data_IF_994152718154
#
_entry.id   IF_994152718154
#
_cell.length_a   1.000
_cell.length_b   1.000
_cell.length_c   1.000
_cell.angle_alpha   90.00
_cell.angle_beta   90.00
_cell.angle_gamma   90.00
#
_symmetry.space_group_name_H-M   'P 1'
#
loop_
_entity.id
_entity.type
_entity.pdbx_description
1 polymer ?
#
# COMPACT_ATOMS: atom_id res chain seq x y z
N UNK A 1 -3.74 -31.70 -5.91
CA UNK A 1 -3.09 -30.45 -4.96
C UNK A 1 -3.66 -28.89 -5.50
N UNK A 2 -4.39 -28.23 -4.61
CA UNK A 2 -5.51 -27.21 -5.28
C UNK A 2 -4.06 -26.19 -4.63
N UNK A 3 -3.01 -25.59 -5.28
CA UNK A 3 -2.21 -24.57 -5.15
C UNK A 3 -3.22 -23.57 -4.63
N UNK A 4 -3.10 -22.74 -3.22
CA UNK A 4 -3.35 -21.51 -2.33
C UNK A 4 -3.34 -20.42 -3.36
N UNK A 5 -4.43 -19.72 -3.89
CA UNK A 5 -4.39 -18.05 -4.44
C UNK A 5 -2.99 -17.44 -3.68
N UNK A 6 -1.92 -16.70 -4.38
CA UNK A 6 -1.03 -16.20 -3.72
C UNK A 6 -1.46 -15.14 -4.28
N UNK A 7 -1.36 -14.05 -2.76
CA UNK A 7 -1.99 -12.67 -2.20
C UNK A 7 -0.41 -12.23 -1.20
N UNK A 8 -0.85 -10.93 -1.22
CA UNK A 8 0.49 -10.09 -0.33
C UNK A 8 -0.01 -10.53 0.99
N UNK A 9 0.69 -10.74 1.83
CA UNK A 9 0.70 -10.20 3.44
C UNK A 9 1.64 -9.88 4.01
N UNK A 10 1.38 -9.08 4.90
CA UNK A 10 2.12 -7.96 5.64
C UNK A 10 1.93 -8.39 7.24
N UNK A 11 2.73 -8.71 7.40
CA UNK A 11 3.48 -9.04 8.82
C UNK A 11 4.41 -7.89 9.66
N UNK A 12 3.30 -7.53 10.74
CA UNK A 12 4.27 -6.59 11.68
C UNK A 12 4.87 -7.72 12.91
N UNK A 13 6.79 -7.53 13.12
CA UNK A 13 6.90 -8.47 13.96
C UNK A 13 8.22 -7.50 15.21
N UNK A 14 7.28 -7.41 16.49
CA UNK A 14 8.38 -6.93 17.28
C UNK A 14 9.69 -7.87 17.80
N UNK A 15 10.41 -7.11 17.86
CA UNK A 15 12.33 -8.25 18.14
C UNK A 15 13.04 -7.77 18.95
N UNK A 16 13.73 -8.33 19.77
CA UNK A 16 14.69 -7.41 20.40
C UNK A 16 15.79 -6.44 19.49
N UNK A 17 15.57 -5.25 20.27
CA UNK A 17 16.75 -4.43 19.59
C UNK A 17 18.38 -4.87 20.28
N UNK A 18 18.64 -5.97 18.89
CA UNK A 18 20.27 -6.62 19.88
C UNK A 18 21.37 -6.73 18.21
N UNK A 19 22.22 -6.81 18.50
CA UNK A 19 23.05 -7.08 17.04
C UNK A 19 22.70 -8.55 16.44
N UNK A 20 22.36 -8.43 15.09
CA UNK A 20 22.23 -9.99 14.55
C UNK A 20 20.64 -10.01 14.56
N UNK A 21 20.09 -9.76 15.42
CA UNK A 21 18.56 -9.98 15.30
C UNK A 21 17.88 -10.10 13.44
N UNK A 22 18.04 -8.24 13.49
CA UNK A 22 18.02 -8.18 11.58
C UNK A 22 18.16 -9.47 10.88
N UNK A 23 19.55 -10.08 11.29
CA UNK A 23 20.10 -10.90 10.10
C UNK A 23 19.70 -12.45 10.45
N UNK A 24 19.21 -12.71 11.45
CA UNK A 24 18.58 -14.31 12.15
C UNK A 24 16.96 -13.80 11.18
N UNK A 25 16.68 -12.78 10.99
CA UNK A 25 15.12 -12.52 10.46
C UNK A 25 15.03 -12.90 8.95
N UNK A 26 16.53 -12.05 8.62
CA UNK A 26 16.63 -12.02 6.96
C UNK A 26 16.84 -13.96 6.94
N UNK A 27 17.72 -14.26 7.50
CA UNK A 27 18.44 -15.78 7.36
C UNK A 27 16.78 -16.75 7.09
N UNK A 28 16.06 -16.62 8.04
CA UNK A 28 14.79 -17.46 8.04
C UNK A 28 13.93 -17.37 6.99
N UNK A 29 13.75 -16.16 6.21
CA UNK A 29 13.03 -16.00 4.59
C UNK A 29 14.24 -16.65 3.84
N UNK A 30 15.49 -16.94 3.74
CA UNK A 30 16.43 -17.24 3.10
C UNK A 30 16.48 -19.21 2.78
N UNK A 31 16.09 -19.69 3.93
CA UNK A 31 16.13 -21.06 4.18
C UNK A 31 14.63 -21.62 3.97
N UNK A 32 13.83 -20.67 4.25
CA UNK A 32 12.57 -21.51 4.17
C UNK A 32 11.39 -20.64 2.25
N UNK A 33 12.59 -20.15 2.02
CA UNK A 33 12.24 -19.77 0.81
C UNK A 33 11.46 -18.97 0.00
N UNK A 34 11.27 -18.03 1.08
CA UNK A 34 9.79 -16.92 1.08
C UNK A 34 10.87 -15.78 0.47
N UNK A 35 10.09 -15.27 -0.84
CA UNK A 35 10.54 -14.43 -1.67
C UNK A 35 9.61 -12.69 -0.29
N UNK A 36 11.17 -11.45 0.18
CA UNK A 36 10.52 -10.70 0.76
C UNK A 36 9.84 -9.63 -0.20
N UNK A 37 9.04 -9.29 -0.42
CA UNK A 37 8.72 -8.31 -1.39
C UNK A 37 9.09 -6.78 -0.46
N UNK A 38 8.97 -6.44 0.71
CA UNK A 38 8.90 -5.23 1.16
C UNK A 38 9.55 -5.80 2.51
N UNK A 39 10.88 -5.28 3.49
CA UNK A 39 10.88 -5.23 5.13
C UNK A 39 11.45 -4.01 5.12
N UNK A 40 10.83 -3.43 6.21
CA UNK A 40 11.34 -2.11 6.93
C UNK A 40 11.67 -2.42 8.40
N UNK A 41 12.71 -1.62 8.96
CA UNK A 41 12.94 -1.85 10.52
C UNK A 41 13.36 -0.52 11.48
N UNK A 42 12.69 -0.49 12.37
CA UNK A 42 13.30 0.42 13.14
C UNK A 42 12.96 0.66 14.72
N UNK A 43 13.10 1.04 15.24
CA UNK A 43 13.07 1.44 16.89
C UNK A 43 11.50 1.62 16.89
N UNK A 44 11.10 0.88 17.98
CA UNK A 44 9.39 1.13 18.63
C UNK A 44 9.17 1.76 19.87
N UNK A 45 8.22 2.07 20.30
CA UNK A 45 7.51 3.05 20.91
C UNK A 45 8.01 2.30 22.09
N UNK A 46 8.91 0.92 22.65
CA UNK A 46 8.95 0.04 23.73
C UNK A 46 11.16 0.39 23.58
N UNK A 47 11.31 0.90 24.60
CA UNK A 47 12.91 0.41 24.88
C UNK A 47 13.53 -1.39 24.72
N UNK A 48 14.67 -1.19 23.84
CA UNK A 48 15.67 -2.57 23.68
C UNK A 48 14.33 -2.79 22.79
N UNK A 49 13.34 -2.77 22.15
CA UNK A 49 12.81 -3.45 21.01
C UNK A 49 12.54 -2.30 19.81
N UNK A 50 12.73 -3.61 18.69
CA UNK A 50 12.18 -2.92 17.18
C UNK A 50 11.42 -3.92 16.70
N UNK A 51 10.77 -2.63 15.79
CA UNK A 51 9.64 -2.99 15.29
C UNK A 51 9.67 -3.54 13.59
N UNK A 52 9.38 -4.51 12.58
CA UNK A 52 9.69 -4.81 10.81
C UNK A 52 8.32 -5.11 10.74
N UNK A 53 8.26 -4.57 10.09
CA UNK A 53 7.15 -4.75 8.54
C UNK A 53 7.52 -5.43 7.93
N UNK A 54 7.00 -6.68 7.67
CA UNK A 54 7.55 -7.48 6.16
C UNK A 54 6.09 -7.75 5.55
N UNK A 55 6.34 -7.89 4.01
CA UNK A 55 5.43 -7.78 3.30
C UNK A 55 6.18 -9.43 2.17
N UNK A 56 5.11 -10.38 2.39
CA UNK A 56 5.56 -11.64 0.78
C UNK A 56 4.52 -11.94 0.51
N UNK A 57 4.56 -12.19 -0.54
CA UNK A 57 3.81 -13.00 -1.49
C UNK A 57 3.55 -14.41 -0.92
N UNK A 58 2.56 -14.90 -1.00
CA UNK A 58 2.11 -16.27 -0.67
C UNK A 58 0.74 -16.43 -0.10
N UNK A 59 0.46 -18.39 -0.29
CA UNK A 59 -0.88 -18.13 0.00
C UNK A 59 -0.98 -18.64 1.70
N UNK A 60 -2.50 -18.79 2.01
CA UNK A 60 -2.66 -18.65 3.22
C UNK A 60 -2.12 -20.05 4.28
N UNK A 61 -1.58 -21.18 3.59
CA UNK A 61 -0.86 -22.18 4.04
C UNK A 61 0.46 -21.31 4.37
N UNK A 62 1.23 -21.16 3.53
CA UNK A 62 2.45 -20.14 3.29
C UNK A 62 2.44 -19.21 4.76
N UNK A 63 1.67 -18.35 4.73
CA UNK A 63 1.38 -17.31 5.83
C UNK A 63 1.74 -17.50 7.02
N UNK A 64 0.71 -19.00 7.64
CA UNK A 64 0.75 -19.59 9.02
C UNK A 64 2.34 -20.08 9.05
N UNK A 65 2.34 -20.60 8.10
CA UNK A 65 3.90 -21.18 8.65
C UNK A 65 4.83 -20.48 8.63
N UNK A 66 5.05 -19.15 7.96
CA UNK A 66 5.86 -18.45 7.83
C UNK A 66 5.85 -17.88 9.70
N UNK A 67 4.56 -17.13 9.76
CA UNK A 67 4.00 -17.05 11.19
C UNK A 67 5.01 -17.34 12.36
N UNK A 68 4.30 -19.18 12.28
CA UNK A 68 4.83 -19.45 13.09
C UNK A 68 6.72 -20.10 12.56
N UNK A 69 7.41 -20.02 12.17
CA UNK A 69 8.78 -19.59 11.61
C UNK A 69 9.32 -18.75 12.23
N UNK A 70 8.87 -17.30 12.42
CA UNK A 70 9.22 -16.40 13.55
C UNK A 70 9.63 -16.53 14.36
N UNK A 71 7.97 -17.13 14.85
CA UNK A 71 7.73 -17.25 16.46
C UNK A 71 9.24 -18.35 16.76
N UNK A 72 9.57 -18.97 16.35
CA UNK A 72 10.91 -20.33 16.59
C UNK A 72 12.22 -19.06 16.78
N UNK A 73 12.25 -18.22 16.19
CA UNK A 73 13.25 -17.22 16.57
C UNK A 73 12.96 -16.60 18.00
N UNK A 74 14.04 -16.82 18.92
CA UNK A 74 14.32 -16.75 20.17
C UNK A 74 14.43 -14.85 20.36
N UNK A 75 14.72 -14.23 19.03
CA UNK A 75 14.59 -12.46 19.80
C UNK A 75 13.29 -12.42 19.50
N UNK A 76 12.51 -13.00 18.95
CA UNK A 76 10.60 -12.47 18.40
C UNK A 76 9.52 -12.53 19.70
N UNK A 77 9.37 -11.01 19.62
CA UNK A 77 8.52 -10.85 20.91
C UNK A 77 7.49 -11.48 20.54
N UNK A 78 6.66 -10.49 19.32
CA UNK A 78 5.50 -10.70 19.01
C UNK A 78 5.16 -10.89 17.22
N UNK A 79 4.75 -11.59 16.76
CA UNK A 79 4.17 -11.56 15.63
C UNK A 79 2.65 -11.24 15.19
N UNK A 80 2.60 -10.53 14.22
CA UNK A 80 1.07 -10.28 13.84
C UNK A 80 0.93 -10.09 12.36
N UNK A 81 0.23 -11.22 11.63
CA UNK A 81 -0.55 -11.09 10.34
C UNK A 81 -1.32 -9.76 10.73
N UNK A 82 -1.19 -8.35 9.76
CA UNK A 82 -2.54 -7.45 9.18
C UNK A 82 -2.92 -7.95 8.33
N UNK A 83 -2.64 -8.57 7.17
CA UNK A 83 -3.39 -8.80 5.89
C UNK A 83 -5.14 -8.24 6.06
N UNK A 84 -5.35 -9.05 7.08
CA UNK A 84 -7.25 -9.08 6.81
C UNK A 84 -7.51 -7.77 8.01
N UNK A 85 -6.53 -7.34 8.80
CA UNK A 85 -6.73 -6.26 9.63
C UNK A 85 -7.40 -4.78 8.90
N UNK A 86 -8.07 -3.93 9.33
CA UNK A 86 -8.49 -2.60 9.09
C UNK A 86 -7.08 -2.08 9.31
N UNK A 87 -6.36 -1.54 8.56
CA UNK A 87 -4.82 -0.82 8.70
C UNK A 87 -4.51 0.11 7.83
N UNK A 88 -3.51 0.76 7.92
CA UNK A 88 -2.75 2.15 7.65
C UNK A 88 -1.97 1.65 6.79
N UNK A 89 -1.29 1.73 5.11
CA UNK A 89 -0.06 1.62 5.01
C UNK A 89 0.27 2.91 3.80
N UNK A 90 1.82 2.64 4.28
CA UNK A 90 2.19 3.94 3.90
C UNK A 90 3.67 3.83 3.27
N UNK A 91 4.60 4.63 2.80
CA UNK A 91 5.66 4.40 1.86
C UNK A 91 6.33 5.76 1.83
N UNK A 92 7.44 6.16 2.06
CA UNK A 92 8.01 7.16 1.57
C UNK A 92 9.33 6.97 0.61
N UNK A 93 9.07 7.59 -0.16
CA UNK A 93 10.36 7.95 -1.46
C UNK A 93 10.88 9.29 -1.56
N UNK A 94 12.08 8.87 -1.96
CA UNK A 94 12.63 10.19 -2.46
C UNK A 94 13.09 10.03 -4.08
N UNK A 95 13.29 11.14 -4.89
CA UNK A 95 12.94 10.71 -6.15
C UNK A 95 14.24 12.14 -6.59
N UNK A 96 15.08 11.76 -7.13
CA UNK A 96 16.13 12.46 -7.79
C UNK A 96 15.92 12.62 -9.32
N UNK A 97 15.90 14.20 -10.03
CA UNK A 97 15.39 13.82 -11.05
C UNK A 97 16.08 14.86 -11.88
N UNK A 98 16.61 14.73 -13.35
CA UNK A 98 17.17 15.72 -13.97
C UNK A 98 16.09 16.99 -14.38
N UNK A 99 16.69 18.47 -14.18
CA UNK A 99 15.46 19.66 -14.12
C UNK A 99 16.30 20.83 -14.58
N UNK A 100 16.43 20.86 -15.94
CA UNK A 100 17.37 21.91 -16.68
C UNK A 100 16.69 23.00 -16.41
N UNK A 101 17.30 24.12 -16.55
CA UNK A 101 16.07 25.55 -16.71
C UNK A 101 15.37 25.65 -17.16
N UNK A 102 14.48 24.59 -18.59
CA UNK A 102 13.35 24.71 -19.12
C UNK A 102 12.46 23.62 -18.14
N UNK A 103 12.84 22.53 -17.94
CA UNK A 103 11.98 21.60 -17.82
C UNK A 103 11.85 21.65 -16.24
N UNK A 104 12.64 22.32 -15.26
CA UNK A 104 12.13 22.36 -13.63
C UNK A 104 10.63 22.90 -13.64
N UNK A 105 10.20 24.00 -13.82
CA UNK A 105 9.36 24.26 -13.94
C UNK A 105 7.97 23.36 -13.85
N UNK A 106 7.88 22.19 -15.06
CA UNK A 106 6.99 21.04 -14.88
C UNK A 106 7.76 20.25 -13.96
N UNK A 107 8.66 20.16 -13.39
CA UNK A 107 8.99 18.84 -12.60
C UNK A 107 8.57 19.36 -11.20
N UNK A 108 8.80 20.63 -10.68
CA UNK A 108 8.10 21.09 -9.94
C UNK A 108 6.30 21.03 -9.90
N UNK A 109 5.36 21.46 -10.92
CA UNK A 109 4.45 21.62 -10.77
C UNK A 109 3.69 20.02 -11.23
N UNK A 110 4.92 18.96 -11.51
CA UNK A 110 4.16 17.42 -11.06
C UNK A 110 4.65 17.03 -9.37
N UNK A 111 5.56 17.68 -8.81
CA UNK A 111 5.78 17.40 -7.36
C UNK A 111 4.29 17.94 -7.08
N UNK A 112 3.76 19.33 -7.37
CA UNK A 112 2.49 20.06 -6.64
C UNK A 112 1.36 19.09 -6.37
N UNK A 113 1.12 18.89 -7.67
CA UNK A 113 -0.16 17.84 -8.58
C UNK A 113 -0.15 16.85 -7.10
N UNK A 114 1.30 16.51 -7.33
CA UNK A 114 1.20 14.44 -6.52
C UNK A 114 0.98 15.06 -5.14
N UNK A 115 0.88 16.32 -4.32
CA UNK A 115 1.34 16.64 -2.98
C UNK A 115 2.63 16.46 -2.39
N UNK A 116 3.62 16.02 -3.59
CA UNK A 116 4.75 16.13 -3.35
C UNK A 116 5.47 17.23 -2.45
N UNK A 117 7.18 17.02 -1.73
CA UNK A 117 7.68 17.80 -1.26
C UNK A 117 8.89 18.15 -2.31
N UNK A 118 9.77 19.18 -2.73
CA UNK A 118 10.90 19.48 -3.30
C UNK A 118 11.76 19.59 -2.27
N UNK A 119 12.28 18.92 -1.26
CA UNK A 119 13.52 18.87 -0.61
C UNK A 119 15.30 19.45 -0.83
N UNK A 120 15.21 19.73 -2.54
CA UNK A 120 16.65 20.01 -2.85
C UNK A 120 16.63 19.99 -4.21
N UNK A 121 17.09 21.25 -4.66
CA UNK A 121 17.22 22.07 -6.00
C UNK A 121 18.19 22.54 -6.46
N UNK A 122 19.09 21.36 -7.45
CA UNK A 122 20.68 21.62 -8.07
C UNK A 122 20.12 22.55 -9.65
N UNK A 123 21.54 23.18 -10.01
CA UNK A 123 21.22 23.62 -11.42
C UNK A 123 20.50 22.74 -12.84
N UNK A 124 21.11 21.46 -12.26
CA UNK A 124 20.24 20.29 -13.19
C UNK A 124 19.78 19.10 -12.85
N UNK A 125 19.39 19.76 -11.70
CA UNK A 125 18.64 18.23 -10.88
C UNK A 125 17.22 19.20 -9.66
N UNK A 126 16.72 17.86 -9.53
CA UNK A 126 15.72 18.41 -8.14
C UNK A 126 15.59 17.09 -7.38
N UNK A 127 15.23 17.15 -6.03
CA UNK A 127 15.17 16.20 -5.59
C UNK A 127 14.14 16.08 -4.72
N UNK A 128 12.70 15.25 -4.93
CA UNK A 128 11.18 15.55 -4.22
C UNK A 128 11.38 14.33 -3.18
N UNK A 129 10.93 14.08 -2.44
CA UNK A 129 10.01 13.73 -1.26
C UNK A 129 8.54 14.02 -1.75
N UNK A 130 7.83 11.97 -1.32
CA UNK A 130 6.86 11.93 -1.50
C UNK A 130 6.27 10.90 -0.24
N UNK A 131 5.26 11.00 0.33
CA UNK A 131 4.67 9.74 1.33
C UNK A 131 3.00 9.56 0.57
N UNK A 132 2.76 8.30 0.95
CA UNK A 132 1.85 7.88 0.28
C UNK A 132 1.95 5.99 0.17
N UNK A 133 0.39 5.67 -0.39
CA UNK A 133 0.48 4.34 -0.80
C UNK A 133 1.18 3.88 -1.98
N UNK A 134 1.44 2.90 -2.19
CA UNK A 134 2.36 2.41 -3.49
C UNK A 134 2.06 2.83 -4.52
N UNK A 135 0.80 2.87 -4.95
CA UNK A 135 0.53 3.20 -6.21
C UNK A 135 0.58 5.11 -6.70
N UNK A 136 0.52 5.77 -5.43
CA UNK A 136 0.70 7.34 -5.35
C UNK A 136 1.66 7.29 -6.13
N UNK A 137 3.06 6.59 -5.01
CA UNK A 137 4.59 6.70 -5.15
C UNK A 137 4.91 6.11 -6.87
N UNK A 138 4.39 4.73 -7.51
CA UNK A 138 4.61 4.62 -8.59
C UNK A 138 4.04 5.69 -9.72
N UNK A 139 3.29 5.94 -9.07
CA UNK A 139 2.17 7.22 -10.20
C UNK A 139 3.00 8.31 -10.76
N UNK A 140 3.77 8.65 -9.63
CA UNK A 140 5.01 9.84 -9.20
C UNK A 140 5.99 9.63 -10.01
N UNK A 141 6.66 8.37 -10.03
CA UNK A 141 7.92 7.88 -10.53
C UNK A 141 7.65 7.63 -12.41
N UNK A 142 6.19 7.35 -12.46
CA UNK A 142 6.17 7.14 -13.75
C UNK A 142 5.75 8.29 -14.63
N UNK A 143 5.21 9.38 -13.66
CA UNK A 143 5.36 11.04 -14.68
C UNK A 143 6.72 11.80 -14.40
N UNK A 144 7.49 10.83 -14.00
CA UNK A 144 9.29 12.34 -13.69
C UNK A 144 10.00 10.88 -14.79
N UNK A 145 9.30 9.92 -14.84
CA UNK A 145 10.50 8.89 -15.98
C UNK A 145 11.15 9.86 -16.99
N UNK A 146 9.82 10.61 -17.58
CA UNK A 146 10.48 11.35 -19.44
C UNK A 146 11.83 12.33 -19.19
N UNK A 147 11.43 13.07 -17.52
CA UNK A 147 12.42 14.04 -17.30
C UNK A 147 13.76 13.48 -17.03
N UNK A 148 14.22 11.93 -16.78
CA UNK A 148 15.28 11.24 -16.72
C UNK A 148 15.54 11.38 -14.81
N UNK A 149 14.65 10.24 -14.71
CA UNK A 149 15.25 10.11 -12.86
C UNK A 149 16.77 9.30 -12.45
N UNK A 150 17.26 10.07 -12.03
CA UNK A 150 18.89 9.95 -11.52
C UNK A 150 18.89 9.21 -10.08
N UNK A 151 18.02 8.90 -9.00
CA UNK A 151 18.53 8.14 -8.31
C UNK A 151 16.73 8.25 -7.30
N UNK A 152 16.30 6.89 -7.14
CA UNK A 152 15.44 6.47 -6.58
C UNK A 152 15.40 6.03 -5.36
N UNK A 153 15.11 6.07 -3.94
CA UNK A 153 15.18 5.07 -2.50
C UNK A 153 13.59 5.10 -1.87
N UNK A 154 13.49 4.05 -1.42
CA UNK A 154 12.24 3.75 -1.05
C UNK A 154 12.70 3.26 0.55
N UNK A 155 11.37 3.41 1.15
CA UNK A 155 11.67 2.63 2.60
C UNK A 155 10.75 1.43 2.88
N UNK A 156 10.05 1.22 1.54
CA UNK A 156 9.12 -0.27 1.63
C UNK A 156 8.18 0.51 2.68
N UNK A 157 7.20 -0.34 2.88
CA UNK A 157 5.74 -0.56 3.21
C UNK A 157 6.03 -0.45 4.78
N UNK A 158 5.53 0.61 5.16
CA UNK A 158 5.09 1.03 6.69
C UNK A 158 3.83 0.23 6.86
N UNK A 159 3.24 -0.22 7.93
CA UNK A 159 1.77 -0.68 8.34
C UNK A 159 1.33 -0.33 9.43
N UNK A 160 0.00 0.19 10.13
CA UNK A 160 -0.11 0.27 10.86
C UNK A 160 -1.89 0.03 11.52
N UNK A 161 -2.32 -1.03 12.48
CA UNK A 161 -3.49 -1.14 12.73
C UNK A 161 -4.37 0.00 13.14
N UNK A 162 -5.58 -0.07 12.78
CA UNK A 162 -6.75 1.38 12.90
C UNK A 162 -7.22 1.55 14.55
N UNK A 163 -7.29 2.01 14.79
CA UNK A 163 -8.06 2.15 16.21
C UNK A 163 -7.08 1.93 17.51
N UNK A 164 -7.69 1.91 18.81
CA UNK A 164 -6.68 2.15 20.22
C UNK A 164 -6.22 0.68 20.79
N UNK A 165 -6.26 -0.09 19.76
CA UNK A 165 -5.86 -1.79 19.84
C UNK A 165 -4.10 -1.46 18.90
N UNK A 166 -3.03 -1.98 20.07
CA UNK A 166 -2.11 -1.89 19.87
C UNK A 166 -1.58 -3.67 19.43
N UNK A 167 -0.78 -3.73 18.59
CA UNK A 167 -0.03 -4.93 18.22
C UNK A 167 0.33 -5.66 19.84
N UNK A 168 0.93 -4.62 20.68
CA UNK A 168 1.81 -5.26 21.74
C UNK A 168 0.95 -5.39 22.73
N UNK A 169 -0.50 -5.05 22.61
CA UNK A 169 -1.56 -5.11 23.82
C UNK A 169 -2.50 -6.42 23.19
N UNK A 170 -2.95 -7.80 24.31
CA UNK A 170 -3.00 -8.89 23.83
C UNK A 170 -4.83 -7.63 23.60
N UNK A 171 -5.63 -8.68 22.89
CA UNK A 171 -7.19 -8.79 22.40
C UNK A 171 -7.62 -9.21 23.97
N UNK A 172 -8.59 -8.43 25.07
CA UNK A 172 -9.33 -8.90 25.85
C UNK A 172 -10.39 -10.34 25.42
N UNK A 173 -10.02 -11.26 26.46
CA UNK A 173 -10.63 -12.65 25.68
C UNK A 173 -11.93 -11.89 25.81
N UNK A 174 -12.73 -11.37 26.23
CA UNK A 174 -14.36 -11.02 27.10
C UNK A 174 -14.35 -10.19 25.62
N UNK A 175 -14.38 -9.56 24.70
CA UNK A 175 -14.54 -8.74 23.30
C UNK A 175 -14.92 -9.36 22.23
N UNK A 176 -16.37 -10.00 21.66
CA UNK A 176 -16.43 -10.34 21.00
C UNK A 176 -16.26 -9.43 19.41
N UNK A 177 -15.50 -9.75 18.51
CA UNK A 177 -15.52 -8.95 16.95
C UNK A 177 -16.96 -8.45 16.29
N UNK A 178 -17.26 -6.68 17.02
CA UNK A 178 -18.19 -6.62 16.16
C UNK A 178 -17.79 -6.24 14.85
N UNK A 179 -18.12 -6.68 13.66
CA UNK A 179 -18.15 -6.09 12.31
C UNK A 179 -19.02 -4.83 12.47
N UNK A 180 -18.45 -3.77 12.30
CA UNK A 180 -19.00 -2.37 12.13
C UNK A 180 -20.02 -2.32 10.70
N UNK A 181 -21.26 -2.37 10.78
CA UNK A 181 -22.34 -2.07 9.99
C UNK A 181 -21.97 -1.13 8.73
N UNK A 182 -21.90 -1.62 7.98
CA UNK A 182 -21.33 -0.97 6.68
C UNK A 182 -20.11 -0.47 5.78
N UNK A 183 -19.03 -1.69 6.40
CA UNK A 183 -17.80 -1.88 5.42
C UNK A 183 -17.62 -3.53 4.13
N UNK A 184 -19.47 -3.79 3.86
CA UNK A 184 -19.41 -3.33 2.34
C UNK A 184 -20.10 -2.85 1.81
N UNK A 185 -19.44 -1.69 0.82
CA UNK A 185 -19.56 -0.65 0.16
C UNK A 185 -18.97 -0.26 -0.71
N UNK A 186 -18.26 -1.32 -1.28
CA UNK A 186 -17.69 -0.60 -2.98
C UNK A 186 -17.96 -1.79 -3.86
N UNK A 187 -19.35 -1.94 -4.13
CA UNK A 187 -19.71 -2.24 -5.75
C UNK A 187 -19.82 -0.80 -6.51
N UNK A 188 -18.72 -0.44 -7.03
CA UNK A 188 -19.64 0.12 -8.37
C UNK A 188 -18.73 -0.51 -9.49
N UNK A 189 -19.91 -1.01 -10.34
CA UNK A 189 -19.86 -0.93 -11.81
C UNK A 189 -21.26 -0.44 -12.28
N UNK A 190 -20.96 0.75 -13.01
CA UNK A 190 -21.45 0.63 -14.45
C UNK A 190 -22.73 1.20 -14.51
N UNK A 191 -22.82 2.46 -14.53
CA UNK A 191 -23.57 3.08 -15.26
C UNK A 191 -23.17 3.02 -17.01
N UNK A 192 -24.14 2.60 -18.19
CA UNK A 192 -23.63 2.16 -19.36
C UNK A 192 -25.45 2.65 -19.99
N UNK A 193 -25.47 2.85 -20.82
CA UNK A 193 -26.96 3.37 -21.21
C UNK A 193 -26.82 2.90 -23.16
N UNK A 194 -28.31 2.94 -22.91
CA UNK A 194 -29.04 2.74 -24.60
C UNK A 194 -29.42 1.63 -25.23
N UNK A 195 -31.15 1.40 -25.04
CA UNK A 195 -31.33 0.25 -25.86
C UNK A 195 -32.58 0.54 -26.02
N UNK A 196 -33.47 1.78 -26.38
CA UNK A 196 -34.92 1.60 -26.56
C UNK A 196 -35.49 1.03 -28.09
N UNK A 197 -36.34 0.08 -27.73
CA UNK A 197 -37.26 -0.61 -28.74
C UNK A 197 -38.71 -0.16 -28.85
N UNK A 198 -38.92 0.60 -29.39
CA UNK A 198 -40.37 0.98 -29.62
C UNK A 198 -41.50 -0.73 -30.07
N UNK A 199 -42.41 -0.45 -29.33
CA UNK A 199 -43.58 -0.56 -30.13
C UNK A 199 -45.00 -0.22 -29.39
N UNK A 200 -46.25 0.57 -30.29
CA UNK A 200 -47.51 0.40 -30.02
C UNK A 200 -47.65 1.32 -28.88
N UNK A 201 -49.20 2.00 -29.05
CA UNK A 201 -50.40 2.20 -29.78
C UNK A 201 -51.12 3.45 -30.23
N UNK A 202 -51.87 2.92 -31.08
CA UNK A 202 -52.59 4.53 -31.67
C UNK A 202 -53.52 5.45 -30.45
N UNK A 203 -53.68 6.67 -31.65
CA UNK A 203 -55.11 6.95 -31.84
C UNK A 203 -55.25 8.76 -32.36
N UNK A 204 -55.55 9.16 -33.20
CA UNK A 204 -56.64 10.10 -33.76
C UNK A 204 -56.09 11.68 -33.33
N UNK A 205 -56.03 12.81 -33.92
CA UNK A 205 -56.59 13.00 -35.35
C UNK A 205 -56.03 14.70 -35.92
N UNK A 206 -56.49 15.13 -36.77
CA UNK A 206 -55.37 15.74 -37.52
C UNK A 206 -55.51 17.14 -37.60
N UNK A 207 -54.48 18.15 -38.43
CA UNK A 207 -55.29 19.34 -39.13
C UNK A 207 -54.43 20.58 -38.66
N UNK A 208 -54.20 21.21 -39.82
CA UNK A 208 -53.91 22.57 -39.90
C UNK A 208 -52.08 22.46 -39.38
N UNK A 209 -51.67 22.79 -40.83
CA UNK A 209 -51.58 23.91 -42.04
C UNK A 209 -50.40 24.99 -41.71
N UNK A 210 -49.44 25.03 -42.85
CA UNK A 210 -48.80 26.49 -43.48
C UNK A 210 -47.76 27.53 -42.61
N UNK A 211 -46.84 27.88 -43.23
CA UNK A 211 -46.02 28.41 -43.70
C UNK A 211 -44.88 29.11 -43.00
N UNK A 212 -43.94 29.73 -43.95
CA UNK A 212 -42.74 30.65 -44.13
C UNK A 212 -41.30 29.82 -43.09
#
# INVERSE_FOLDING_TARGET
MTGGVLRRHTFVVYVEDKPGVLNRVASLFRRRAFNIESLTVGHSETSDASRMTIVVRTDASGARRLEANLYKLVNVVRVQDITASRAVFRELAMIKVTATAETRTHVLQLADVFRARVVDVAPDAVVIETTGTEDKIDGLVEVLRPYGILELVRTGRVGMTRGARSVMIDPDPAEPFVPEPGADGDESQGAGDAGETDESDETDDPNISYSV
#
